data_IF_924045609645
#
_entry.id   IF_924045609645
#
_cell.length_a   1.000
_cell.length_b   1.000
_cell.length_c   1.000
_cell.angle_alpha   90.00
_cell.angle_beta   90.00
_cell.angle_gamma   90.00
#
_symmetry.space_group_name_H-M   'P 1'
#
loop_
_entity.id
_entity.type
_entity.pdbx_description
1 polymer ?
#
# COMPACT_ATOMS: atom_id res chain seq x y z
N UNK A 1 0.62 -11.41 17.61
CA UNK A 1 2.38 -11.25 18.76
C UNK A 1 3.51 -10.94 17.92
N UNK A 2 3.80 -12.04 16.61
CA UNK A 2 4.30 -12.12 15.75
C UNK A 2 4.43 -10.92 14.55
N UNK A 3 4.19 -10.44 14.33
CA UNK A 3 3.47 -9.51 13.50
C UNK A 3 4.50 -8.01 13.80
N UNK A 4 4.21 -7.35 14.70
CA UNK A 4 4.79 -6.62 15.41
C UNK A 4 5.98 -6.47 15.89
N UNK A 5 6.47 -7.51 16.31
CA UNK A 5 8.08 -7.29 16.56
C UNK A 5 8.93 -7.47 15.14
N UNK A 6 7.88 -7.99 14.31
CA UNK A 6 8.79 -7.96 13.13
C UNK A 6 9.25 -6.45 12.60
N UNK A 7 7.65 -5.65 12.88
CA UNK A 7 7.40 -4.80 12.59
C UNK A 7 8.50 -3.40 13.06
N UNK A 8 8.68 -3.73 14.29
CA UNK A 8 10.01 -2.97 15.43
C UNK A 8 11.31 -3.54 14.83
N UNK A 9 11.02 -4.46 14.52
CA UNK A 9 12.58 -4.54 13.97
C UNK A 9 12.65 -4.42 12.08
N UNK A 10 12.06 -3.77 11.58
CA UNK A 10 11.90 -3.24 10.05
C UNK A 10 11.96 -1.71 10.52
N UNK A 11 11.59 -0.96 11.36
CA UNK A 11 11.92 0.73 11.42
C UNK A 11 12.93 1.11 11.58
N UNK A 12 13.97 -0.35 12.63
CA UNK A 12 15.38 0.66 13.15
C UNK A 12 16.27 -0.53 12.20
N UNK A 13 15.86 -1.08 10.98
CA UNK A 13 17.03 -2.00 10.23
C UNK A 13 16.94 -1.05 9.11
N UNK A 14 18.14 -0.21 8.51
CA UNK A 14 18.98 0.32 7.42
C UNK A 14 19.15 -1.07 6.72
N UNK A 15 19.39 -2.15 6.98
CA UNK A 15 19.25 -3.18 6.16
C UNK A 15 18.05 -4.04 5.51
N UNK A 16 16.39 -3.48 6.03
CA UNK A 16 15.36 -3.54 5.26
C UNK A 16 15.41 -2.99 4.21
N UNK A 17 15.98 -1.20 4.68
CA UNK A 17 15.53 -0.50 3.84
C UNK A 17 16.22 -0.52 2.72
N UNK A 18 17.74 -1.28 2.68
CA UNK A 18 18.33 -1.80 1.69
C UNK A 18 18.40 -2.74 1.08
N UNK A 19 17.77 -3.69 1.41
CA UNK A 19 17.35 -4.94 1.03
C UNK A 19 16.35 -4.35 -0.10
N UNK A 20 15.47 -3.88 0.13
CA UNK A 20 14.01 -3.26 -1.06
C UNK A 20 14.50 -1.97 -1.46
N UNK A 21 15.59 -1.75 -1.09
CA UNK A 21 16.54 -0.19 -2.06
C UNK A 21 17.56 -1.29 -3.11
N UNK A 22 17.80 -2.06 -3.17
CA UNK A 22 18.27 -3.40 -3.66
C UNK A 22 17.89 -4.19 -4.98
N UNK A 23 16.84 -4.52 -4.37
CA UNK A 23 15.56 -5.11 -5.02
C UNK A 23 15.09 -4.28 -6.17
N UNK A 24 14.34 -3.45 -6.19
CA UNK A 24 13.61 -2.09 -7.25
C UNK A 24 14.85 -2.25 -8.55
N UNK A 25 16.43 -2.58 -8.26
CA UNK A 25 16.78 -1.93 -9.65
C UNK A 25 17.23 -3.45 -10.57
N UNK A 26 17.10 -4.63 -9.54
CA UNK A 26 17.46 -6.10 -10.88
C UNK A 26 16.08 -6.90 -11.21
N UNK A 27 14.60 -6.38 -10.35
CA UNK A 27 13.53 -7.50 -10.67
C UNK A 27 12.63 -7.51 -11.71
N UNK A 28 12.95 -6.69 -12.52
CA UNK A 28 11.83 -5.99 -13.54
C UNK A 28 11.23 -7.26 -14.05
N UNK A 29 12.30 -8.50 -14.31
CA UNK A 29 12.29 -9.85 -15.03
C UNK A 29 12.12 -11.04 -14.50
N UNK A 30 12.64 -10.82 -13.10
CA UNK A 30 12.83 -12.29 -12.32
C UNK A 30 11.52 -12.72 -11.35
N UNK A 31 11.35 -13.92 -11.47
CA UNK A 31 10.06 -14.94 -10.74
C UNK A 31 9.78 -14.65 -9.30
N UNK A 32 10.66 -14.22 -8.57
CA UNK A 32 10.65 -13.74 -7.50
C UNK A 32 9.55 -12.13 -7.13
N UNK A 33 9.75 -11.21 -7.99
CA UNK A 33 9.24 -10.56 -8.27
C UNK A 33 7.42 -10.17 -7.79
N UNK A 34 6.76 -10.96 -7.97
CA UNK A 34 5.22 -11.40 -7.25
C UNK A 34 5.59 -11.25 -5.90
N UNK A 35 6.41 -12.38 -5.68
CA UNK A 35 6.51 -12.63 -4.26
C UNK A 35 6.89 -10.97 -3.22
N UNK A 36 7.74 -10.49 -3.64
CA UNK A 36 8.12 -9.43 -3.11
C UNK A 36 6.81 -8.54 -2.90
N UNK A 37 6.36 -8.06 -4.31
CA UNK A 37 5.06 -6.94 -4.27
C UNK A 37 3.82 -7.68 -3.63
N UNK A 38 3.61 -8.88 -3.65
CA UNK A 38 2.68 -9.30 -2.57
C UNK A 38 3.28 -9.29 -1.01
N UNK A 39 3.93 -9.26 -0.90
CA UNK A 39 5.17 -9.44 0.43
C UNK A 39 4.90 -7.64 1.16
N UNK A 40 5.26 -7.00 0.29
CA UNK A 40 5.31 -5.24 0.41
C UNK A 40 3.80 -4.94 0.27
N UNK A 41 2.94 -5.78 -0.32
CA UNK A 41 1.51 -5.06 -0.09
C UNK A 41 0.93 -5.71 1.30
N UNK A 42 0.99 -6.61 1.72
CA UNK A 42 0.93 -7.34 3.03
C UNK A 42 0.89 -6.49 4.03
N UNK A 43 2.41 -5.96 4.08
CA UNK A 43 3.00 -5.13 5.23
C UNK A 43 2.20 -3.74 5.28
N UNK A 44 2.41 -3.17 3.53
CA UNK A 44 1.52 -1.97 3.76
C UNK A 44 0.11 -2.11 4.21
N UNK A 45 -0.91 -3.08 4.04
CA UNK A 45 -2.59 -3.14 4.27
C UNK A 45 -2.28 -3.56 5.99
N UNK A 46 -1.33 -4.47 6.74
CA UNK A 46 -1.22 -4.50 7.82
C UNK A 46 -1.24 -3.08 8.64
N UNK A 47 -0.54 -2.58 8.52
CA UNK A 47 -0.25 -0.99 8.83
C UNK A 47 -0.91 0.15 8.53
N UNK A 48 -2.41 -0.38 7.42
CA UNK A 48 -3.02 0.61 8.10
C UNK A 48 -4.14 0.45 9.41
N UNK A 49 -4.39 -0.67 9.77
CA UNK A 49 -5.24 -0.88 10.99
C UNK A 49 -4.30 -0.34 11.89
N UNK A 50 -2.87 0.06 12.19
CA UNK A 50 -2.32 0.83 13.33
C UNK A 50 -2.68 2.68 13.67
N UNK A 51 -3.13 3.10 14.65
CA UNK A 51 -2.85 4.19 15.16
C UNK A 51 -1.67 4.84 15.25
N UNK A 52 -1.02 5.81 14.24
CA UNK A 52 0.28 6.50 14.35
C UNK A 52 0.98 5.83 13.39
N UNK A 53 1.77 6.56 12.57
CA UNK A 53 3.26 6.68 12.07
C UNK A 53 3.60 8.15 11.41
N UNK A 54 4.82 8.44 12.33
CA UNK A 54 5.75 9.74 11.69
C UNK A 54 5.62 9.78 10.86
N UNK A 55 6.13 8.79 9.55
CA UNK A 55 6.07 8.34 8.16
C UNK A 55 5.28 7.05 7.42
N UNK A 56 3.80 7.35 7.34
CA UNK A 56 3.15 6.19 6.34
C UNK A 56 4.04 5.30 6.11
N UNK A 57 3.49 4.16 6.16
CA UNK A 57 4.43 2.80 6.00
C UNK A 57 4.75 2.97 4.39
N UNK A 58 3.57 2.52 3.69
CA UNK A 58 3.17 3.24 2.50
C UNK A 58 4.17 4.47 1.23
N UNK A 59 4.13 5.19 2.17
CA UNK A 59 5.15 6.43 1.51
C UNK A 59 6.92 6.03 1.84
N UNK A 60 7.14 5.10 2.76
CA UNK A 60 8.60 4.52 2.93
C UNK A 60 8.69 3.43 1.77
N UNK A 61 7.81 2.54 1.69
CA UNK A 61 8.10 1.96 0.14
C UNK A 61 8.17 2.33 -0.83
N UNK A 62 7.30 3.28 -1.10
CA UNK A 62 6.81 3.95 -2.28
C UNK A 62 7.93 4.93 -2.52
N UNK A 63 8.84 5.94 -1.50
CA UNK A 63 10.02 6.08 -1.57
C UNK A 63 11.30 5.22 -2.02
N UNK A 64 11.28 3.81 -1.05
CA UNK A 64 12.26 2.96 -1.60
C UNK A 64 12.78 2.62 -3.17
N UNK A 65 13.61 3.55 -3.51
CA UNK A 65 14.28 3.38 -4.88
C UNK A 65 16.08 3.47 -4.95
N UNK A 66 16.79 2.51 -5.58
CA UNK A 66 17.95 2.49 -5.89
C UNK A 66 18.41 3.60 -6.39
N UNK A 67 19.69 3.95 -6.27
CA UNK A 67 20.39 5.24 -6.61
C UNK A 67 20.25 5.34 -8.07
N UNK A 68 20.98 3.95 -8.71
CA UNK A 68 20.37 3.69 -10.14
C UNK A 68 19.24 3.42 -10.78
N UNK A 69 18.10 3.33 -10.53
CA UNK A 69 16.89 3.01 -11.15
C UNK A 69 16.45 4.30 -11.65
N UNK A 70 16.53 4.15 -13.20
CA UNK A 70 15.92 5.04 -13.45
C UNK A 70 14.32 5.80 -13.45
N UNK A 71 13.77 6.49 -13.68
CA UNK A 71 12.55 7.31 -13.30
C UNK A 71 11.39 6.82 -14.05
N UNK A 72 11.74 6.12 -15.00
CA UNK A 72 10.50 5.09 -15.88
C UNK A 72 10.34 3.57 -14.73
N UNK A 73 11.44 2.65 -14.16
CA UNK A 73 11.41 2.07 -13.05
C UNK A 73 11.02 2.67 -11.74
N UNK A 74 11.22 3.30 -11.70
CA UNK A 74 10.52 3.93 -10.36
C UNK A 74 9.12 4.34 -10.59
N UNK A 75 8.31 4.75 -11.53
CA UNK A 75 6.81 4.77 -11.83
C UNK A 75 6.13 3.40 -11.65
N UNK A 76 7.38 2.68 -12.45
CA UNK A 76 6.37 1.42 -13.30
C UNK A 76 6.28 0.38 -11.63
N UNK A 77 7.23 0.43 -10.70
CA UNK A 77 7.10 -0.13 -9.80
C UNK A 77 6.04 0.62 -8.67
N UNK A 78 6.20 1.92 -8.34
CA UNK A 78 5.41 2.59 -7.28
C UNK A 78 3.62 2.54 -8.25
N UNK A 79 3.70 2.52 -9.43
CA UNK A 79 2.31 2.13 -9.91
C UNK A 79 1.87 0.57 -9.77
N UNK A 80 2.66 -0.61 -9.73
CA UNK A 80 2.04 -1.61 -9.28
C UNK A 80 1.95 -1.82 -7.86
N UNK A 81 2.94 -1.65 -7.24
CA UNK A 81 2.18 -1.44 -5.55
C UNK A 81 0.96 -0.97 -5.24
N UNK A 82 0.75 0.59 -5.88
CA UNK A 82 -0.44 0.57 -5.79
C UNK A 82 -2.10 0.19 -6.17
N UNK A 83 -1.53 -0.11 -7.40
CA UNK A 83 -2.28 -1.26 -7.87
C UNK A 83 -2.59 -1.77 -7.21
N UNK A 84 -1.72 -2.85 -6.74
CA UNK A 84 -2.19 -4.24 -6.13
C UNK A 84 -2.74 -3.89 -4.75
N UNK A 85 -2.08 -3.08 -3.93
CA UNK A 85 -3.06 -2.56 -3.04
C UNK A 85 -4.85 -1.87 -3.00
N UNK A 86 -5.19 -1.08 -4.09
CA UNK A 86 -5.88 -0.94 -4.86
C UNK A 86 -7.29 -2.00 -4.89
N UNK A 87 -6.86 -2.95 -5.59
CA UNK A 87 -7.22 -4.01 -6.00
C UNK A 87 -7.36 -5.24 -4.68
N UNK A 88 -7.09 -5.14 -3.72
CA UNK A 88 -7.40 -5.69 -2.89
C UNK A 88 -8.36 -4.81 -1.57
N UNK A 89 -8.17 -3.60 -1.73
CA UNK A 89 -8.81 -2.81 -0.59
C UNK A 89 -10.27 -2.90 -1.32
N UNK A 90 -10.44 -2.83 -2.83
CA UNK A 90 -12.17 -3.58 -3.12
C UNK A 90 -12.29 -4.85 -3.03
N UNK A 91 -11.43 -5.57 -3.11
CA UNK A 91 -11.93 -7.07 -3.12
C UNK A 91 -12.51 -7.31 -2.10
N UNK A 92 -11.68 -6.95 -0.59
CA UNK A 92 -11.81 -7.03 1.12
C UNK A 92 -12.73 -6.32 1.38
N UNK A 93 -13.36 -5.41 0.84
CA UNK A 93 -14.92 -4.71 1.23
C UNK A 93 -14.24 -3.64 2.51
N UNK A 94 -12.96 -3.09 2.42
CA UNK A 94 -12.27 -2.56 3.71
C UNK A 94 -12.63 -1.78 4.43
N UNK A 95 -13.51 -0.80 3.98
CA UNK A 95 -14.33 0.40 4.30
C UNK A 95 -15.95 -0.27 5.22
N UNK A 96 -16.51 -1.85 5.29
CA UNK A 96 -17.27 -2.55 6.03
C UNK A 96 -17.06 -2.69 8.16
N UNK A 97 -15.57 -2.29 7.93
CA UNK A 97 -15.68 -2.62 9.37
C UNK A 97 -15.64 -3.83 9.80
N UNK A 98 -16.34 -4.51 10.61
CA UNK A 98 -16.54 -6.02 11.04
C UNK A 98 -16.74 -7.39 10.14
N UNK A 99 -17.43 -6.58 8.90
CA UNK A 99 -17.64 -7.66 7.81
C UNK A 99 -16.96 -7.47 6.46
N UNK A 100 -15.28 -6.62 6.95
CA UNK A 100 -14.37 -6.74 5.56
C UNK A 100 -13.67 -7.97 5.99
N UNK A 101 -13.82 -8.31 4.92
CA UNK A 101 -12.23 -9.67 4.84
C UNK A 101 -11.33 -9.77 4.86
N UNK A 102 -10.49 -8.32 5.65
CA UNK A 102 -9.24 -7.50 5.57
C UNK A 102 -9.47 -8.52 7.59
N UNK A 103 -8.65 -9.08 7.94
CA UNK A 103 -8.65 -8.88 9.65
C UNK A 103 -8.04 -7.34 10.31
N UNK A 104 -8.46 -7.13 11.16
CA UNK A 104 -7.91 -6.61 11.87
C UNK A 104 -6.02 -7.28 12.64
N UNK A 105 -5.14 -6.08 12.40
CA UNK A 105 -3.98 -6.82 13.50
C UNK A 105 -4.24 -6.64 14.98
N UNK A 106 -3.44 -7.36 15.68
CA UNK A 106 -3.77 -7.01 17.33
C UNK A 106 -3.26 -5.37 17.30
N UNK A 107 -4.24 -5.32 18.38
CA UNK A 107 -4.22 -3.15 18.45
C UNK A 107 -4.36 -2.50 17.33
N UNK A 108 -4.84 -2.91 16.59
CA UNK A 108 -5.47 -2.17 15.32
C UNK A 108 -6.90 -1.45 15.40
N UNK A 109 -7.36 -0.47 14.66
CA UNK A 109 -9.02 -0.37 14.91
C UNK A 109 -9.39 0.26 13.43
N UNK A 110 -10.24 -0.41 12.76
CA UNK A 110 -11.64 0.10 11.68
C UNK A 110 -11.14 1.56 11.44
N UNK A 111 -11.54 2.24 12.32
CA UNK A 111 -11.79 3.67 12.18
C UNK A 111 -9.78 4.35 11.61
N UNK A 112 -8.56 3.57 12.47
CA UNK A 112 -7.71 4.14 11.40
C UNK A 112 -7.17 3.37 10.08
N UNK A 113 -7.81 2.23 10.05
CA UNK A 113 -8.22 1.41 9.05
C UNK A 113 -8.87 2.01 7.70
N UNK A 114 -10.19 3.05 7.98
CA UNK A 114 -10.43 4.11 7.22
C UNK A 114 -10.04 4.84 6.78
N UNK A 115 -9.47 5.82 7.73
CA UNK A 115 -8.58 7.12 7.71
C UNK A 115 -7.14 6.86 6.72
N UNK A 116 -6.08 5.21 6.88
CA UNK A 116 -5.53 5.33 6.08
C UNK A 116 -5.61 4.76 4.72
N UNK A 117 -6.98 4.40 4.73
CA UNK A 117 -7.60 3.84 3.08
C UNK A 117 -7.87 5.54 2.22
N UNK A 118 -8.42 6.03 3.31
CA UNK A 118 -8.53 7.88 2.43
C UNK A 118 -6.99 8.29 1.98
N UNK A 119 -6.17 7.92 3.11
CA UNK A 119 -5.39 9.02 2.94
C UNK A 119 -4.23 7.91 1.62
N UNK A 120 -4.59 6.69 1.39
CA UNK A 120 -4.12 6.45 0.17
C UNK A 120 -4.82 6.82 -0.67
N UNK A 121 -6.31 6.60 -0.98
CA UNK A 121 -7.11 7.22 -2.19
C UNK A 121 -6.30 8.41 -2.58
N UNK A 122 -6.14 9.44 -1.62
CA UNK A 122 -5.77 10.76 -1.66
C UNK A 122 -4.12 10.90 -2.46
N UNK A 123 -3.16 9.67 -2.07
CA UNK A 123 -1.89 9.91 -2.38
C UNK A 123 -2.16 8.80 -4.31
N UNK A 124 -3.49 8.09 -4.10
CA UNK A 124 -3.15 7.65 -5.75
C UNK A 124 -3.65 8.56 -6.74
N UNK A 125 -4.57 9.48 -6.21
CA UNK A 125 -4.89 10.63 -7.37
C UNK A 125 -3.78 11.65 -7.22
N UNK A 126 -3.11 12.09 -6.46
CA UNK A 126 -1.60 12.75 -6.67
C UNK A 126 -0.98 12.21 -7.73
N UNK A 127 -0.77 10.93 -7.63
CA UNK A 127 0.53 10.68 -8.21
C UNK A 127 -0.49 10.20 -9.87
N UNK A 128 -1.54 10.12 -10.03
CA UNK A 128 -1.94 10.36 -11.54
C UNK A 128 -2.31 11.56 -11.66
N UNK A 129 -2.29 12.93 -11.29
CA UNK A 129 -2.67 13.90 -11.75
C UNK A 129 -0.42 14.05 -11.40
N UNK A 130 0.40 14.12 -11.24
CA UNK A 130 1.70 13.83 -11.16
C UNK A 130 2.18 13.13 -12.88
N UNK A 131 1.28 12.38 -13.60
CA UNK A 131 1.41 11.47 -14.59
C UNK A 131 2.85 10.03 -13.81
N UNK A 132 2.87 10.35 -12.70
CA UNK A 132 3.65 9.55 -11.83
C UNK A 132 2.78 7.45 -12.41
N UNK A 133 1.67 7.74 -11.91
CA UNK A 133 0.74 6.60 -11.90
C UNK A 133 0.15 5.79 -13.30
N UNK A 134 1.15 5.15 -14.18
CA UNK A 134 0.90 4.96 -15.32
C UNK A 134 -0.15 4.33 -16.40
N UNK A 135 -1.62 4.43 -15.00
CA UNK A 135 -2.73 3.70 -15.94
C UNK A 135 -3.95 4.56 -16.27
N UNK A 136 -4.56 4.03 -16.60
CA UNK A 136 -5.91 5.35 -17.11
C UNK A 136 -6.86 5.34 -15.63
N UNK A 137 -6.88 6.40 -15.86
CA UNK A 137 -7.82 7.42 -15.14
C UNK A 137 -9.29 7.20 -14.59
N UNK A 138 -9.38 6.02 -14.95
CA UNK A 138 -10.54 5.43 -15.12
C UNK A 138 -10.92 4.36 -14.18
N UNK A 139 -9.53 3.48 -14.25
CA UNK A 139 -8.95 2.52 -13.08
C UNK A 139 -9.24 2.97 -11.44
N UNK A 140 -8.80 4.42 -11.97
CA UNK A 140 -8.62 5.21 -10.31
C UNK A 140 -10.15 6.19 -9.75
N UNK A 141 -10.79 5.94 -11.31
CA UNK A 141 -12.10 6.74 -10.74
C UNK A 141 -13.24 5.32 -9.89
N UNK A 142 -12.87 4.36 -10.76
CA UNK A 142 -13.93 3.50 -10.46
C UNK A 142 -13.00 2.50 -8.79
N UNK A 143 -12.33 2.59 -8.60
CA UNK A 143 -11.09 2.55 -7.37
C UNK A 143 -12.38 3.29 -6.12
N UNK A 144 -12.41 4.80 -6.55
CA UNK A 144 -12.50 5.95 -5.67
C UNK A 144 -13.85 5.83 -5.51
N UNK A 145 -15.26 5.39 -6.44
CA UNK A 145 -15.95 5.12 -6.74
C UNK A 145 -16.75 4.12 -5.59
N UNK A 146 -16.03 3.14 -5.91
CA UNK A 146 -16.19 1.63 -5.00
C UNK A 146 -15.72 1.82 -3.74
N UNK A 147 -14.71 2.30 -2.80
CA UNK A 147 -14.72 3.11 -1.72
C UNK A 147 -15.65 4.23 -1.13
N UNK A 148 -16.54 4.77 -1.42
CA UNK A 148 -17.41 5.53 -1.70
C UNK A 148 -18.13 4.68 -0.96
N UNK A 149 -19.17 4.02 -2.38
CA UNK A 149 -20.10 3.12 -2.03
C UNK A 149 -19.88 1.77 -0.66
N UNK A 150 -18.95 1.64 -0.48
CA UNK A 150 -18.68 0.84 0.35
C UNK A 150 -18.95 1.84 1.84
N UNK A 151 -17.94 2.87 1.91
CA UNK A 151 -18.34 3.27 3.10
C UNK A 151 -19.84 4.24 3.44
N UNK A 152 -20.81 4.23 2.34
CA UNK A 152 -22.40 4.65 2.65
C UNK A 152 -22.81 3.27 3.36
N UNK A 153 -22.76 2.24 2.73
CA UNK A 153 -23.28 1.10 3.56
C UNK A 153 -22.79 1.12 5.27
N UNK A 154 -21.82 1.36 5.76
CA UNK A 154 -21.33 0.86 7.01
C UNK A 154 -21.86 2.16 8.12
N UNK A 155 -22.65 2.99 7.45
CA UNK A 155 -23.66 4.36 7.96
C UNK A 155 -24.96 3.36 8.17
N UNK A 156 -25.71 2.37 7.96
CA UNK A 156 -26.71 2.19 7.03
C UNK A 156 -26.59 0.89 8.43
#
# INVERSE_FOLDING_TARGET
LRSVQILFFFTKSDQFVKFLLNISGVLSEHPARKFVVDFLRTIILDSFSQQYSPKPVLDVVLDASPDNATRQQRHEFQTEIMKTIMEHLVAADVLLGEQAALPIATGGSYVSMANNVFYFASRVVDKLWQSVFMRESKEVFEFISKLIAQAKRKVT
#
